data_IF_125335511903
#
_entry.id   IF_125335511903
#
_cell.length_a   1.000
_cell.length_b   1.000
_cell.length_c   1.000
_cell.angle_alpha   90.00
_cell.angle_beta   90.00
_cell.angle_gamma   90.00
#
_symmetry.space_group_name_H-M   'P 1'
#
loop_
_entity.id
_entity.type
_entity.pdbx_description
1 polymer ?
#
# COMPACT_ATOMS: atom_id res chain seq x y z
N UNK A 1 27.93 24.06 44.05
CA UNK A 1 27.79 22.47 43.17
C UNK A 1 26.51 21.75 42.31
N UNK A 2 26.22 22.45 41.36
CA UNK A 2 25.21 21.90 40.47
C UNK A 2 25.25 21.51 39.52
N UNK A 3 25.45 20.24 38.96
CA UNK A 3 25.87 19.50 37.31
C UNK A 3 25.02 18.60 37.52
N UNK A 4 23.78 18.11 37.58
CA UNK A 4 23.10 16.92 37.91
C UNK A 4 21.73 17.11 37.02
N UNK A 5 20.92 18.36 36.30
CA UNK A 5 19.83 18.14 35.58
C UNK A 5 19.46 17.98 34.43
N UNK A 6 20.82 17.95 33.85
CA UNK A 6 21.14 17.78 32.34
C UNK A 6 20.83 16.74 31.77
N UNK A 7 21.45 15.82 32.05
CA UNK A 7 21.56 14.38 31.89
C UNK A 7 20.01 13.34 31.39
N UNK A 8 19.02 13.89 32.23
CA UNK A 8 17.94 13.27 31.95
C UNK A 8 17.04 13.64 30.83
N UNK A 9 17.13 15.71 31.13
CA UNK A 9 16.67 15.82 29.42
C UNK A 9 17.35 15.67 27.89
N UNK A 10 18.28 15.64 27.70
CA UNK A 10 18.85 15.15 27.29
C UNK A 10 18.45 14.05 26.44
N UNK A 11 18.47 12.92 27.20
CA UNK A 11 18.07 11.36 26.66
C UNK A 11 16.78 11.84 27.01
N UNK A 12 15.38 12.19 27.40
CA UNK A 12 14.28 12.50 26.64
C UNK A 12 14.63 12.88 25.34
N UNK A 13 15.19 14.16 25.18
CA UNK A 13 14.93 14.90 23.86
C UNK A 13 15.33 13.77 22.48
N UNK A 14 16.84 13.17 23.15
CA UNK A 14 16.94 12.04 22.48
C UNK A 14 16.40 10.88 21.96
N UNK A 15 15.47 10.25 23.02
CA UNK A 15 14.69 9.44 22.81
C UNK A 15 13.31 9.11 21.86
N UNK A 16 12.80 10.98 22.71
CA UNK A 16 11.66 11.17 21.46
C UNK A 16 12.10 11.79 20.33
N UNK A 17 13.14 12.28 19.88
CA UNK A 17 13.90 12.78 17.94
C UNK A 17 13.90 11.39 18.10
N UNK A 18 14.24 10.01 18.38
CA UNK A 18 14.47 8.91 18.06
C UNK A 18 12.84 8.23 17.47
N UNK A 19 11.90 8.28 18.54
CA UNK A 19 10.18 8.18 18.57
C UNK A 19 9.57 8.74 17.26
N UNK A 20 10.23 10.36 17.01
CA UNK A 20 10.14 10.98 15.89
C UNK A 20 10.44 10.51 14.28
N UNK A 21 11.82 10.41 14.31
CA UNK A 21 12.23 9.76 13.31
C UNK A 21 11.95 8.17 12.80
N UNK A 22 11.73 7.50 13.47
CA UNK A 22 10.87 6.35 13.71
C UNK A 22 9.34 6.56 13.48
N UNK A 23 8.77 7.12 14.25
CA UNK A 23 6.96 7.52 13.55
C UNK A 23 6.88 8.15 12.40
N UNK A 24 8.06 9.09 11.42
CA UNK A 24 7.88 8.96 9.98
C UNK A 24 7.93 8.04 9.16
N UNK A 25 8.50 7.29 9.50
CA UNK A 25 9.50 6.35 8.64
C UNK A 25 8.41 4.77 8.18
N UNK A 26 7.29 4.88 9.09
CA UNK A 26 6.59 3.45 8.79
C UNK A 26 5.01 3.84 7.94
N UNK A 27 5.74 4.03 6.54
CA UNK A 27 4.59 3.66 5.24
C UNK A 27 4.12 2.10 5.62
N UNK A 28 3.18 1.84 5.23
CA UNK A 28 3.28 0.52 4.76
C UNK A 28 4.26 -0.36 4.47
N UNK A 29 4.53 -1.68 4.42
CA UNK A 29 5.18 -2.16 4.30
C UNK A 29 4.79 -2.86 2.11
N UNK A 30 6.25 -2.69 1.49
CA UNK A 30 5.56 -3.17 -0.01
C UNK A 30 4.65 -3.93 0.29
N UNK A 31 3.64 -4.09 -0.71
CA UNK A 31 2.92 -4.96 -0.47
C UNK A 31 3.14 -6.38 -1.55
N UNK A 32 3.28 -6.25 -2.65
CA UNK A 32 4.32 -7.53 -3.29
C UNK A 32 5.52 -7.61 -2.82
N UNK A 33 6.32 -8.57 -2.78
CA UNK A 33 7.62 -8.49 -2.75
C UNK A 33 7.75 -9.08 -4.25
N UNK A 34 9.73 -8.63 -4.32
CA UNK A 34 10.33 -8.82 -5.80
C UNK A 34 10.01 -10.81 -5.71
N UNK A 35 10.58 -11.03 -5.01
CA UNK A 35 10.12 -13.02 -4.46
C UNK A 35 8.94 -13.06 -5.08
N UNK A 36 7.59 -12.89 -4.25
CA UNK A 36 6.83 -13.31 -4.79
C UNK A 36 6.27 -12.69 -6.35
N UNK A 37 6.44 -11.32 -6.89
CA UNK A 37 6.27 -10.92 -8.29
C UNK A 37 7.12 -12.03 -9.27
N UNK A 38 8.30 -12.17 -9.30
CA UNK A 38 9.15 -13.09 -9.96
C UNK A 38 8.66 -14.79 -9.79
N UNK A 39 7.87 -15.17 -8.99
CA UNK A 39 7.67 -16.71 -8.69
C UNK A 39 6.38 -16.69 -9.38
N UNK A 40 5.58 -15.59 -9.41
CA UNK A 40 4.05 -15.99 -9.92
C UNK A 40 4.06 -15.09 -11.11
N UNK A 41 4.89 -14.41 -11.83
CA UNK A 41 4.46 -13.55 -13.06
C UNK A 41 6.03 -13.46 -13.70
N UNK A 42 6.99 -14.04 -13.34
CA UNK A 42 8.19 -13.97 -13.90
C UNK A 42 8.88 -12.62 -13.44
N UNK A 43 10.30 -12.40 -14.41
CA UNK A 43 11.32 -11.17 -13.65
C UNK A 43 10.53 -9.87 -14.13
N UNK A 44 10.19 -9.04 -13.05
CA UNK A 44 9.85 -7.69 -12.47
C UNK A 44 9.87 -6.98 -11.62
N UNK A 45 10.39 -5.41 -12.29
CA UNK A 45 10.93 -4.25 -11.66
C UNK A 45 9.72 -3.46 -10.71
N UNK A 46 9.88 -3.14 -9.30
CA UNK A 46 9.01 -2.40 -8.95
C UNK A 46 9.67 -0.80 -9.48
N UNK A 47 8.65 -0.04 -9.61
CA UNK A 47 8.90 1.37 -10.31
C UNK A 47 9.12 2.23 -9.15
N UNK A 48 10.09 3.50 -9.15
CA UNK A 48 10.60 4.03 -8.50
C UNK A 48 9.16 4.54 -8.06
N UNK A 49 7.95 5.03 -8.86
CA UNK A 49 6.87 5.54 -8.73
C UNK A 49 5.91 4.71 -7.41
N UNK A 50 6.01 3.83 -7.45
CA UNK A 50 5.51 2.77 -6.41
C UNK A 50 5.85 3.88 -4.65
N UNK A 51 5.21 3.71 -3.69
CA UNK A 51 5.62 4.28 -2.59
C UNK A 51 4.01 4.44 -1.19
N UNK A 52 4.48 5.13 -0.66
CA UNK A 52 2.77 5.39 0.71
C UNK A 52 2.34 6.24 0.00
N UNK A 53 0.99 6.00 0.37
CA UNK A 53 -0.35 6.77 -0.01
C UNK A 53 -0.58 7.73 1.44
N UNK A 54 -0.92 8.86 1.58
CA UNK A 54 -1.43 9.24 2.60
C UNK A 54 -2.73 10.52 2.33
N UNK A 55 -3.21 10.91 3.24
CA UNK A 55 -4.20 12.36 2.69
C UNK A 55 -3.70 13.38 3.55
N UNK A 56 -3.60 14.19 2.62
CA UNK A 56 -3.13 15.28 3.11
C UNK A 56 -4.55 16.77 2.47
N UNK A 57 -4.54 17.90 3.52
CA UNK A 57 -5.72 18.68 3.00
C UNK A 57 -6.67 18.29 1.62
N UNK A 58 -7.28 17.18 2.73
CA UNK A 58 -8.32 16.44 1.56
C UNK A 58 -7.78 15.76 0.30
N UNK A 59 -6.97 15.88 -0.07
CA UNK A 59 -5.93 15.32 -1.47
C UNK A 59 -5.34 13.79 -0.79
N UNK A 60 -5.05 13.22 -1.94
CA UNK A 60 -4.42 11.93 -1.85
C UNK A 60 -3.01 12.59 -2.13
N UNK A 61 -1.80 12.16 -1.53
CA UNK A 61 -0.07 12.58 -1.83
C UNK A 61 0.39 10.58 -1.28
N UNK A 62 1.20 10.66 -2.37
CA UNK A 62 1.53 9.08 -3.21
C UNK A 62 3.24 9.82 -2.57
N UNK A 63 3.71 9.51 -1.63
CA UNK A 63 5.48 9.65 -1.27
C UNK A 63 6.16 8.26 -1.92
N UNK A 64 6.75 8.75 -3.69
CA UNK A 64 7.41 7.73 -4.36
C UNK A 64 8.66 7.21 -3.61
N UNK A 65 9.07 5.93 -3.88
CA UNK A 65 10.40 5.05 -3.31
C UNK A 65 11.91 6.22 -3.65
N UNK A 66 11.10 6.91 -5.27
CA UNK A 66 12.28 7.90 -5.45
C UNK A 66 12.55 8.85 -4.16
N UNK A 67 11.41 9.33 -3.71
CA UNK A 67 11.71 10.58 -2.51
C UNK A 67 11.00 11.62 -3.31
N UNK A 68 10.07 11.55 -4.42
CA UNK A 68 9.10 12.84 -4.69
C UNK A 68 7.85 12.55 -3.98
N UNK A 69 7.13 13.40 -3.60
CA UNK A 69 5.62 13.45 -3.15
C UNK A 69 4.52 14.31 -4.54
N UNK A 70 3.47 13.14 -5.24
CA UNK A 70 3.04 13.75 -5.94
C UNK A 70 1.12 13.68 -5.34
N UNK A 71 0.68 15.14 -5.65
CA UNK A 71 -0.75 14.76 -5.84
C UNK A 71 -0.97 14.29 -6.21
N UNK A 72 -2.46 13.00 -6.16
CA UNK A 72 -3.30 12.72 -6.74
C UNK A 72 -4.80 12.23 -6.70
N UNK A 73 -5.77 11.99 -6.89
CA UNK A 73 -6.80 11.65 -6.98
C UNK A 73 -7.48 10.19 -6.41
N UNK A 74 -8.18 9.53 -6.04
CA UNK A 74 -8.95 8.46 -6.15
C UNK A 74 -8.88 7.55 -7.57
N UNK A 75 -9.84 8.70 -8.13
CA UNK A 75 -9.99 8.49 -9.48
C UNK A 75 -8.71 7.88 -10.71
N UNK A 76 -7.98 9.03 -10.38
CA UNK A 76 -6.29 8.48 -10.84
C UNK A 76 -6.09 7.56 -10.48
N UNK A 77 -6.10 7.38 -9.49
CA UNK A 77 -6.07 5.65 -8.86
C UNK A 77 -6.98 4.40 -9.06
N UNK A 78 -7.76 4.66 -9.99
CA UNK A 78 -9.04 3.80 -10.45
C UNK A 78 -9.22 3.25 -8.95
N UNK A 79 -9.42 3.93 -8.58
CA UNK A 79 -10.66 3.44 -6.52
C UNK A 79 -11.66 4.07 -6.25
N UNK A 80 -12.70 3.50 -6.28
CA UNK A 80 -14.18 4.08 -5.55
C UNK A 80 -14.24 4.93 -4.26
N UNK A 81 -13.28 4.82 -3.51
CA UNK A 81 -13.07 5.87 -2.48
C UNK A 81 -12.69 7.09 -2.20
N UNK A 82 -13.79 8.18 -1.69
CA UNK A 82 -13.12 9.60 -1.35
C UNK A 82 -12.06 9.50 -0.81
N UNK A 83 -11.41 10.91 -0.82
CA UNK A 83 -9.78 11.00 -0.02
C UNK A 83 -10.70 11.04 1.56
N UNK A 84 -11.73 11.48 2.38
CA UNK A 84 -11.75 11.42 3.61
C UNK A 84 -12.07 9.74 3.88
N UNK A 85 -12.37 8.93 3.45
CA UNK A 85 -12.52 7.67 3.44
C UNK A 85 -11.25 7.02 3.73
N UNK A 86 -10.03 7.79 3.15
CA UNK A 86 -8.89 6.87 3.27
C UNK A 86 -7.59 7.08 4.36
N UNK A 87 -7.49 6.08 5.34
CA UNK A 87 -6.28 7.04 6.48
C UNK A 87 -4.91 6.90 5.88
N UNK A 88 -4.68 5.62 4.99
CA UNK A 88 -3.05 5.61 4.69
C UNK A 88 -3.24 4.40 3.39
N UNK A 89 -2.35 4.16 2.90
CA UNK A 89 -2.68 3.17 1.64
C UNK A 89 -0.65 3.00 1.08
N UNK A 90 -1.05 2.27 0.31
CA UNK A 90 0.51 1.97 -0.72
C UNK A 90 -0.08 1.49 -2.72
N UNK A 91 0.86 2.43 -3.04
CA UNK A 91 0.43 1.93 -4.25
C UNK A 91 1.72 1.13 -4.78
N UNK A 92 1.56 0.35 -6.02
CA UNK A 92 2.70 -0.30 -6.18
C UNK A 92 2.48 -0.59 -7.94
N UNK A 93 3.68 -0.42 -8.99
CA UNK A 93 3.76 -0.19 -10.03
C UNK A 93 4.92 -0.93 -10.24
N UNK A 94 4.49 -2.15 -11.22
CA UNK A 94 5.38 -3.61 -11.35
C UNK A 94 5.69 -3.59 -13.06
N UNK A 95 6.78 -3.60 -13.59
CA UNK A 95 7.22 -3.78 -15.27
C UNK A 95 7.68 -4.95 -15.07
N UNK A 96 7.08 -5.93 -15.73
CA UNK A 96 7.77 -7.16 -16.29
C UNK A 96 8.27 -7.09 -17.80
N UNK A 97 9.18 -7.81 -18.63
CA UNK A 97 8.78 -7.95 -19.74
C UNK A 97 8.03 -7.56 -20.93
N UNK A 98 6.43 -8.26 -20.54
CA UNK A 98 5.53 -8.61 -21.30
C UNK A 98 4.26 -8.48 -20.58
N UNK A 99 4.68 -7.94 -19.05
CA UNK A 99 3.45 -7.38 -18.60
C UNK A 99 3.75 -6.32 -17.62
N UNK A 100 2.81 -5.77 -17.35
CA UNK A 100 2.60 -4.74 -16.15
C UNK A 100 1.53 -4.64 -14.85
N UNK A 101 1.84 -4.20 -14.21
CA UNK A 101 0.48 -4.77 -12.87
C UNK A 101 0.82 -3.32 -12.25
N UNK A 102 -0.45 -2.83 -11.68
CA UNK A 102 -0.99 -1.42 -10.80
C UNK A 102 -1.44 -1.87 -9.52
N UNK A 103 -1.16 -2.06 -8.55
CA UNK A 103 -1.55 -2.34 -7.28
C UNK A 103 -2.72 -1.37 -6.51
N UNK A 104 -3.22 -0.70 -5.61
CA UNK A 104 -3.62 -0.03 -4.70
C UNK A 104 -3.91 -0.64 -3.44
N UNK A 105 -3.15 -0.48 -2.29
CA UNK A 105 -3.79 -0.77 -0.93
C UNK A 105 -4.13 0.29 0.09
N UNK A 106 -5.22 -0.06 0.17
CA UNK A 106 -6.03 0.91 1.20
C UNK A 106 -6.28 0.81 2.45
N UNK A 107 -5.88 1.52 3.40
CA UNK A 107 -6.80 1.15 4.40
C UNK A 107 -7.55 2.35 4.78
N UNK A 108 -8.41 2.19 5.08
CA UNK A 108 -10.01 2.64 5.38
C UNK A 108 -10.30 3.21 6.90
N UNK A 109 -10.74 4.55 7.03
CA UNK A 109 -11.68 4.92 7.88
C UNK A 109 -12.32 4.37 8.50
N UNK A 110 -12.45 3.37 9.81
CA UNK A 110 -13.60 2.72 10.52
C UNK A 110 -15.16 3.77 10.36
N UNK A 111 -14.81 4.98 10.99
CA UNK A 111 -15.63 5.94 11.22
C UNK A 111 -16.72 6.38 9.58
N UNK A 112 -15.96 6.37 8.51
CA UNK A 112 -16.34 6.46 7.46
C UNK A 112 -16.92 5.35 6.38
N UNK A 113 -16.10 4.28 6.76
CA UNK A 113 -16.82 3.23 5.60
C UNK A 113 -17.43 1.70 6.44
N UNK A 114 -17.74 0.76 5.70
CA UNK A 114 -18.70 0.04 6.81
C UNK A 114 -17.35 -1.36 6.54
N UNK A 115 -17.36 -2.24 7.82
CA UNK A 115 -16.54 -3.41 7.76
C UNK A 115 -17.11 -4.43 6.45
N UNK A 116 -16.30 -4.85 5.51
CA UNK A 116 -17.14 -5.92 4.37
C UNK A 116 -15.59 -7.20 4.49
N UNK A 117 -15.93 -8.30 3.78
CA UNK A 117 -14.99 -9.13 3.14
C UNK A 117 -15.35 -9.91 1.66
N UNK A 118 -14.80 -9.56 0.73
CA UNK A 118 -15.77 -10.02 -0.84
C UNK A 118 -13.72 -9.83 -1.20
N UNK A 119 -13.96 -11.03 -2.60
CA UNK A 119 -13.15 -10.92 -3.59
C UNK A 119 -13.70 -11.03 -4.63
N UNK A 120 -13.29 -9.72 -5.76
CA UNK A 120 -13.98 -9.82 -6.88
C UNK A 120 -12.94 -10.18 -8.15
N UNK A 121 -12.98 -10.98 -8.93
CA UNK A 121 -12.09 -11.37 -10.13
C UNK A 121 -12.73 -10.81 -11.54
N UNK A 122 -11.86 -9.89 -12.39
CA UNK A 122 -12.82 -9.87 -13.20
C UNK A 122 -11.55 -9.95 -14.08
N UNK A 123 -11.91 -10.81 -15.62
CA UNK A 123 -11.63 -10.86 -16.49
C UNK A 123 -11.77 -10.36 -18.68
N UNK A 124 -10.83 -9.50 -18.28
CA UNK A 124 -11.18 -8.98 -19.86
C UNK A 124 -9.77 -9.38 -20.82
N UNK A 125 -10.09 -9.44 -21.94
CA UNK A 125 -9.13 -10.01 -23.07
C UNK A 125 -7.25 -10.07 -22.70
N UNK A 126 -7.11 -8.59 -22.35
CA UNK A 126 -5.87 -8.25 -21.76
C UNK A 126 -5.37 -8.08 -20.52
N UNK A 127 -6.31 -7.91 -20.04
CA UNK A 127 -6.50 -7.14 -18.26
C UNK A 127 -7.25 -8.07 -17.53
N UNK A 128 -6.80 -8.31 -16.58
CA UNK A 128 -7.27 -8.98 -15.14
C UNK A 128 -7.24 -7.98 -14.05
N UNK A 129 -8.57 -7.78 -13.69
CA UNK A 129 -8.66 -6.97 -12.18
C UNK A 129 -9.35 -7.60 -11.05
N UNK A 130 -8.10 -7.37 -10.26
CA UNK A 130 -8.61 -8.22 -8.35
C UNK A 130 -8.58 -7.34 -7.86
N UNK A 131 -10.13 -7.29 -7.04
CA UNK A 131 -10.36 -6.61 -5.75
C UNK A 131 -10.73 -7.25 -4.62
N UNK A 132 -9.19 -7.29 -3.82
CA UNK A 132 -9.95 -8.16 -2.05
C UNK A 132 -9.92 -6.97 -1.16
N UNK A 133 -11.15 -7.01 -0.87
CA UNK A 133 -11.33 -6.34 0.38
C UNK A 133 -11.38 -7.17 1.95
N UNK A 134 -10.92 -7.02 2.86
CA UNK A 134 -11.00 -7.37 4.22
C UNK A 134 -10.97 -6.58 5.01
N UNK A 135 -12.19 -6.53 6.27
CA UNK A 135 -12.37 -5.71 7.08
C UNK A 135 -12.13 -4.08 6.96
N UNK A 136 -11.54 -3.32 7.26
CA UNK A 136 -11.39 -2.44 7.00
C UNK A 136 -10.14 -1.53 5.87
N UNK A 137 -10.17 -2.80 4.96
CA UNK A 137 -8.66 -2.63 3.87
C UNK A 137 -9.58 -3.06 2.88
N UNK A 138 -8.90 -2.65 1.99
CA UNK A 138 -8.79 -2.96 0.30
C UNK A 138 -7.73 -3.15 -0.47
N UNK A 139 -7.63 -4.20 -1.52
CA UNK A 139 -6.49 -4.07 -2.56
C UNK A 139 -7.08 -4.46 -3.71
N UNK A 140 -6.93 -3.30 -4.83
CA UNK A 140 -7.28 -3.18 -5.99
C UNK A 140 -5.98 -3.38 -6.51
N UNK A 141 -5.66 -4.76 -7.62
CA UNK A 141 -4.67 -5.56 -8.34
C UNK A 141 -5.09 -5.23 -10.07
N UNK A 142 -4.42 -4.37 -11.14
CA UNK A 142 -4.85 -4.22 -12.02
C UNK A 142 -3.61 -4.78 -12.73
N UNK A 143 -3.89 -5.93 -13.58
CA UNK A 143 -2.35 -6.25 -14.48
C UNK A 143 -2.54 -6.32 -15.90
N UNK A 144 -2.00 -6.29 -16.62
CA UNK A 144 -2.31 -6.14 -17.95
C UNK A 144 -0.87 -6.98 -18.82
N UNK A 145 -0.89 -7.12 -19.60
CA UNK A 145 0.27 -8.21 -20.91
C UNK A 145 -0.95 -9.47 -20.94
N UNK A 146 -1.55 -10.23 -20.68
CA UNK A 146 -2.14 -11.14 -20.18
C UNK A 146 -3.20 -11.76 -19.60
N UNK A 147 -3.78 -12.37 -19.81
CA UNK A 147 -4.50 -12.55 -18.80
C UNK A 147 -4.22 -13.79 -17.81
N UNK A 148 -3.97 -13.68 -16.35
CA UNK A 148 -3.58 -14.16 -15.58
C UNK A 148 -4.24 -15.66 -15.96
N UNK A 149 -3.81 -16.73 -15.37
CA UNK A 149 -3.88 -18.32 -15.25
C UNK A 149 -4.51 -18.00 -13.58
N UNK A 150 -5.34 -19.15 -14.09
CA UNK A 150 -6.34 -19.80 -12.48
C UNK A 150 -5.63 -19.44 -11.45
N UNK A 151 -4.21 -20.38 -11.51
CA UNK A 151 -3.33 -20.77 -10.46
C UNK A 151 -2.21 -19.22 -9.72
N UNK A 152 -1.98 -18.24 -10.95
CA UNK A 152 -1.81 -16.93 -10.63
C UNK A 152 -2.71 -16.22 -10.07
N UNK A 153 -4.12 -16.26 -10.73
CA UNK A 153 -5.52 -15.48 -9.41
C UNK A 153 -5.74 -16.05 -8.36
N UNK A 154 -5.36 -17.58 -7.95
CA UNK A 154 -5.36 -17.89 -6.48
C UNK A 154 -4.32 -17.19 -6.14
N UNK A 155 -3.45 -17.10 -6.63
CA UNK A 155 -2.17 -16.66 -5.85
C UNK A 155 -1.69 -15.26 -5.30
N UNK A 156 -1.89 -14.75 -6.02
CA UNK A 156 -2.42 -13.21 -6.07
C UNK A 156 -3.32 -13.15 -4.90
N UNK A 157 -4.75 -13.51 -4.99
CA UNK A 157 -5.88 -13.59 -3.80
C UNK A 157 -5.44 -14.04 -2.23
N UNK A 158 -4.67 -15.12 -2.45
CA UNK A 158 -4.38 -15.00 -1.38
C UNK A 158 -3.22 -14.48 -0.68
N UNK A 159 -2.45 -14.26 -1.11
CA UNK A 159 -1.37 -13.12 -1.36
C UNK A 159 -1.95 -11.85 -0.46
N UNK A 160 -2.80 -11.28 -1.54
CA UNK A 160 -3.25 -9.99 -1.35
C UNK A 160 -4.37 -10.30 0.31
N UNK A 161 -4.66 -11.13 0.18
CA UNK A 161 -5.89 -11.97 1.74
C UNK A 161 -5.11 -11.23 2.84
N UNK A 162 -4.09 -12.43 2.75
CA UNK A 162 -3.28 -12.40 4.10
C UNK A 162 -2.29 -10.99 4.36
N UNK A 163 -2.03 -10.34 3.29
CA UNK A 163 -1.36 -8.89 3.70
C UNK A 163 -2.24 -8.24 4.28
N UNK A 164 -3.41 -7.98 3.92
CA UNK A 164 -5.03 -6.68 4.39
C UNK A 164 -5.84 -8.00 5.30
N UNK A 165 -5.29 -8.82 6.21
CA UNK A 165 -5.47 -9.39 7.30
C UNK A 165 -4.47 -8.86 8.03
N UNK A 166 -2.97 -8.71 8.03
CA UNK A 166 -2.15 -8.94 8.51
C UNK A 166 -2.20 -7.12 9.17
N UNK A 167 -2.36 -6.24 8.02
CA UNK A 167 -1.94 -4.90 8.40
C UNK A 167 -3.06 -4.41 9.11
N UNK A 168 -4.21 -4.97 9.11
CA UNK A 168 -5.28 -4.02 9.85
C UNK A 168 -5.23 -4.39 11.23
N UNK A 169 -4.26 -5.69 11.42
CA UNK A 169 -4.44 -6.04 13.07
C UNK A 169 -3.21 -5.06 13.42
N UNK A 170 -2.77 -3.91 12.55
CA UNK A 170 -2.59 -2.57 13.27
C UNK A 170 -2.92 -1.32 13.11
N UNK A 171 -4.28 -2.06 13.07
CA UNK A 171 -4.96 -0.61 12.82
C UNK A 171 -5.69 -0.41 14.16
#
# INVERSE_FOLDING_TARGET
MKRWIWVPVGIILVVSLLVLLLARGHGLPQPMGEGFINSTFGPGEVLPTSGYLSVSQGQLVVHEVRGDSVNTTPALLGVIYQAYMINRGYVEYVNGSDYHFYLVVLLLNPSQVVSSNYTQVMNETNTTLIIVHRGFAEADFTFYGHQLSLAQEMEVVSYLSGYLERVQSTL
#
